data_IF_290244984557
#
_entry.id   IF_290244984557
#
_cell.length_a   1.000
_cell.length_b   1.000
_cell.length_c   1.000
_cell.angle_alpha   90.00
_cell.angle_beta   90.00
_cell.angle_gamma   90.00
#
_symmetry.space_group_name_H-M   'P 1'
#
loop_
_entity.id
_entity.type
_entity.pdbx_description
1 polymer ?
#
# COMPACT_ATOMS: atom_id res chain seq x y z
N UNK A 1 -44.38 -3.76 11.93
CA UNK A 1 -44.08 -4.69 13.02
C UNK A 1 -42.90 -5.71 12.29
N UNK A 2 -43.22 -7.13 11.90
CA UNK A 2 -42.14 -7.91 11.99
C UNK A 2 -41.29 -7.50 10.38
N UNK A 3 -42.03 -7.22 9.28
CA UNK A 3 -41.02 -6.29 8.22
C UNK A 3 -39.79 -5.37 8.44
N UNK A 4 -40.55 -4.18 9.67
CA UNK A 4 -39.66 -3.31 9.68
C UNK A 4 -38.19 -3.97 10.30
N UNK A 5 -38.57 -4.92 11.11
CA UNK A 5 -37.25 -5.62 12.02
C UNK A 5 -36.16 -5.79 10.86
N UNK A 6 -36.86 -7.06 9.97
CA UNK A 6 -36.10 -7.45 8.83
C UNK A 6 -35.39 -6.96 8.13
N UNK A 7 -35.78 -5.54 7.38
CA UNK A 7 -35.19 -4.81 7.10
C UNK A 7 -33.78 -3.67 7.66
N UNK A 8 -34.42 -3.64 8.69
CA UNK A 8 -33.08 -3.51 9.80
C UNK A 8 -32.11 -3.65 10.13
N UNK A 9 -32.35 -5.01 10.04
CA UNK A 9 -31.32 -6.71 10.57
C UNK A 9 -30.36 -6.61 9.13
N UNK A 10 -31.38 -6.48 7.61
CA UNK A 10 -30.93 -6.22 6.91
C UNK A 10 -29.90 -5.29 6.31
N UNK A 11 -29.98 -4.29 6.62
CA UNK A 11 -29.03 -2.73 6.81
C UNK A 11 -27.89 -2.97 7.93
N UNK A 12 -28.05 -3.73 8.79
CA UNK A 12 -26.70 -3.81 9.85
C UNK A 12 -26.14 -4.63 8.80
N UNK A 13 -26.02 -5.65 8.30
CA UNK A 13 -25.04 -6.75 7.59
C UNK A 13 -24.66 -6.45 6.11
N UNK A 14 -24.81 -4.67 5.77
CA UNK A 14 -24.19 -3.74 4.54
C UNK A 14 -23.07 -3.36 5.20
N UNK A 15 -22.03 -4.41 5.40
CA UNK A 15 -20.39 -4.33 5.64
C UNK A 15 -20.62 -3.75 4.52
N UNK A 16 -19.44 -2.09 4.12
CA UNK A 16 -19.31 -1.91 2.86
C UNK A 16 -18.25 -2.69 2.49
N UNK A 17 -18.26 -3.08 1.31
CA UNK A 17 -17.36 -3.99 0.74
C UNK A 17 -15.61 -3.51 0.63
N UNK A 18 -14.96 -3.80 1.69
CA UNK A 18 -14.31 -3.37 2.65
C UNK A 18 -12.93 -2.86 1.45
N UNK A 19 -13.04 -1.69 0.90
CA UNK A 19 -12.15 -1.25 0.37
C UNK A 19 -10.88 -0.59 1.04
N UNK A 20 -9.50 -0.94 0.40
CA UNK A 20 -8.28 -1.01 0.83
C UNK A 20 -7.68 0.23 1.02
N UNK A 21 -8.12 1.11 0.04
CA UNK A 21 -8.52 2.60 0.09
C UNK A 21 -9.20 2.99 0.98
N UNK A 22 -8.79 3.62 2.05
CA UNK A 22 -9.58 3.35 3.20
C UNK A 22 -9.89 5.56 3.14
N UNK A 23 -10.86 5.73 3.81
CA UNK A 23 -10.93 7.48 4.35
C UNK A 23 -9.79 7.88 5.33
N UNK A 24 -10.04 7.52 6.31
CA UNK A 24 -8.81 8.05 7.11
C UNK A 24 -8.00 6.72 7.90
N UNK A 25 -7.09 6.70 8.39
CA UNK A 25 -6.23 5.51 8.64
C UNK A 25 -6.24 5.63 10.15
N UNK A 26 -6.69 6.58 11.14
CA UNK A 26 -6.69 6.40 12.32
C UNK A 26 -8.02 5.49 12.89
N UNK A 27 -8.83 5.29 11.79
CA UNK A 27 -10.27 4.91 12.21
C UNK A 27 -10.07 3.58 11.26
N UNK A 28 -9.24 2.88 10.87
CA UNK A 28 -8.85 1.97 9.66
C UNK A 28 -8.50 0.73 10.49
N UNK A 29 -8.15 -0.45 9.73
CA UNK A 29 -7.38 -1.64 9.99
C UNK A 29 -5.74 -1.55 9.97
N UNK A 30 -5.69 -0.38 9.51
CA UNK A 30 -4.12 -0.70 9.01
C UNK A 30 -3.20 0.21 10.67
N UNK A 31 -4.49 0.94 10.78
CA UNK A 31 -4.29 1.86 12.28
C UNK A 31 -2.89 1.90 13.38
N UNK A 32 -2.57 0.37 13.32
CA UNK A 32 -2.23 -0.18 14.29
C UNK A 32 0.01 -0.01 13.36
N UNK A 33 -0.21 0.35 12.90
CA UNK A 33 1.24 0.24 11.92
C UNK A 33 1.61 1.94 12.48
N UNK A 34 0.74 2.98 12.73
CA UNK A 34 1.46 3.96 13.38
C UNK A 34 1.42 4.25 14.81
N UNK A 35 2.08 5.08 15.29
CA UNK A 35 2.45 5.60 16.86
C UNK A 35 1.09 5.87 17.14
N UNK A 36 0.93 4.78 18.12
CA UNK A 36 -0.59 5.07 19.37
C UNK A 36 -0.35 6.02 20.22
N UNK A 37 -1.72 7.17 20.27
CA UNK A 37 -1.70 8.00 21.41
C UNK A 37 -1.12 7.23 22.74
N UNK A 38 -1.05 8.10 23.53
CA UNK A 38 -0.62 7.98 25.13
C UNK A 38 -1.90 6.91 25.61
N UNK A 39 -3.13 7.67 25.24
CA UNK A 39 -4.28 6.72 25.58
C UNK A 39 -4.42 5.45 25.16
N UNK A 40 -4.02 5.32 23.93
CA UNK A 40 -4.13 4.29 22.98
C UNK A 40 -5.52 4.18 22.39
N UNK A 41 -5.98 5.76 21.94
CA UNK A 41 -7.58 6.07 21.59
C UNK A 41 -7.03 6.29 19.87
N UNK A 42 -6.40 7.26 19.92
CA UNK A 42 -5.79 7.55 18.11
C UNK A 42 -4.93 6.96 17.63
N UNK A 43 -4.80 6.57 16.59
CA UNK A 43 -3.13 6.38 16.06
C UNK A 43 -2.50 7.92 15.02
N UNK A 44 -1.47 8.58 15.59
CA UNK A 44 -1.04 9.35 15.54
C UNK A 44 -0.29 9.03 13.74
N UNK A 45 -0.94 9.71 12.40
CA UNK A 45 -0.54 8.99 11.31
C UNK A 45 0.58 10.90 10.84
N UNK A 46 1.28 11.22 9.99
CA UNK A 46 1.78 12.14 9.74
C UNK A 46 1.04 12.46 8.74
N UNK A 47 1.22 14.03 8.69
CA UNK A 47 0.27 14.90 7.27
C UNK A 47 -0.49 14.05 6.13
N UNK A 48 -1.40 13.97 6.20
CA UNK A 48 -2.71 13.68 5.23
C UNK A 48 -2.62 14.83 3.69
N UNK A 49 -2.73 14.90 2.48
CA UNK A 49 -3.19 15.77 1.95
C UNK A 49 -4.68 15.27 1.36
N UNK A 50 -5.30 16.04 1.38
CA UNK A 50 -6.81 16.34 1.08
C UNK A 50 -7.42 16.08 -0.89
N UNK A 51 -6.14 16.75 -1.30
CA UNK A 51 -6.48 16.06 -2.77
C UNK A 51 -6.86 14.87 -3.33
N UNK A 52 -7.74 15.00 -4.29
CA UNK A 52 -8.61 13.36 -4.53
C UNK A 52 -7.26 12.52 -5.34
N UNK A 53 -6.14 12.85 -5.51
CA UNK A 53 -4.90 11.86 -6.20
C UNK A 53 -4.23 11.56 -4.95
N UNK A 54 -4.81 11.69 -3.74
CA UNK A 54 -3.83 11.33 -2.35
C UNK A 54 -4.88 10.51 -1.98
N UNK A 55 -4.42 9.08 -1.91
CA UNK A 55 -4.50 7.28 -1.67
C UNK A 55 -4.02 6.94 -0.21
N UNK A 56 -5.15 6.89 0.84
CA UNK A 56 -4.58 6.29 2.08
C UNK A 56 -5.01 4.69 1.73
N UNK A 57 -4.25 3.56 1.86
CA UNK A 57 -4.40 2.68 1.60
C UNK A 57 -3.62 1.90 2.87
N UNK A 58 -4.67 0.62 2.83
CA UNK A 58 -4.41 -0.32 4.24
C UNK A 58 -3.85 -1.65 3.45
N UNK A 59 -2.76 -1.82 2.88
CA UNK A 59 -2.37 -2.88 1.88
C UNK A 59 -2.60 -4.30 2.85
N UNK A 60 -3.14 -5.20 2.12
CA UNK A 60 -3.16 -6.62 2.84
C UNK A 60 -3.15 -7.64 1.94
N UNK A 61 -2.87 -9.07 2.12
CA UNK A 61 -2.12 -10.28 1.19
C UNK A 61 -3.13 -11.33 2.21
N UNK A 62 -3.89 -12.23 1.72
CA UNK A 62 -4.07 -13.27 2.12
C UNK A 62 -4.81 -13.20 3.58
N UNK A 63 -5.48 -12.11 3.63
CA UNK A 63 -6.00 -11.61 4.07
C UNK A 63 -5.50 -11.18 5.97
N UNK A 64 -4.17 -10.91 5.50
CA UNK A 64 -3.51 -10.05 6.47
C UNK A 64 -3.70 -8.04 6.11
N UNK A 65 -2.90 -7.84 6.88
CA UNK A 65 -2.51 -5.97 6.66
C UNK A 65 -0.88 -6.45 7.03
N UNK A 66 0.02 -5.56 6.29
CA UNK A 66 0.98 -5.44 6.08
C UNK A 66 1.73 -4.26 6.44
N UNK A 67 1.01 -3.12 5.35
CA UNK A 67 1.52 -1.44 5.06
C UNK A 67 0.55 -0.45 5.30
N UNK A 68 0.37 0.37 5.52
CA UNK A 68 -0.40 1.73 5.22
C UNK A 68 0.42 2.55 4.82
N UNK A 69 -0.17 2.95 3.41
CA UNK A 69 0.45 3.91 2.20
C UNK A 69 -0.18 5.24 2.13
N UNK A 70 0.55 6.59 2.12
CA UNK A 70 -0.26 7.15 1.64
C UNK A 70 0.27 7.34 -0.17
N UNK A 71 -0.02 7.19 -0.57
CA UNK A 71 -0.15 7.18 -2.59
C UNK A 71 -0.70 8.24 -3.13
N UNK A 72 0.30 8.63 -4.40
CA UNK A 72 -0.05 9.78 -5.25
C UNK A 72 -0.47 9.37 -6.47
N UNK A 73 -1.67 8.62 -6.75
CA UNK A 73 -2.47 8.59 -8.03
C UNK A 73 -2.06 9.39 -9.33
N UNK A 74 -1.43 10.42 -9.18
CA UNK A 74 -1.39 11.10 -10.38
C UNK A 74 -0.12 10.86 -10.66
N UNK A 75 0.94 10.42 -9.57
CA UNK A 75 2.26 10.76 -10.19
C UNK A 75 2.92 9.44 -9.72
N UNK A 76 1.73 8.27 -9.54
CA UNK A 76 2.14 6.73 -9.50
C UNK A 76 3.00 6.55 -8.26
N UNK A 77 3.20 6.92 -7.69
CA UNK A 77 3.99 6.75 -6.03
C UNK A 77 3.71 7.14 -4.87
N UNK A 78 4.30 6.43 -3.89
CA UNK A 78 4.43 6.48 -2.38
C UNK A 78 4.61 7.97 -2.12
N UNK A 79 3.93 8.21 -1.05
CA UNK A 79 4.13 9.64 -0.45
C UNK A 79 5.11 9.10 0.95
N UNK A 80 4.45 8.48 1.85
CA UNK A 80 5.06 7.17 2.54
C UNK A 80 4.15 6.13 3.11
N UNK A 81 4.63 5.30 3.63
CA UNK A 81 4.00 4.33 4.30
C UNK A 81 4.53 4.08 5.95
N UNK A 82 3.76 3.16 6.74
CA UNK A 82 3.89 3.15 7.86
C UNK A 82 3.54 1.58 7.95
N UNK A 83 4.62 0.69 9.27
CA UNK A 83 4.68 -0.65 9.46
C UNK A 83 4.92 -0.87 10.81
N UNK A 84 4.93 -2.44 11.01
CA UNK A 84 5.46 -2.55 12.35
C UNK A 84 6.87 -3.57 11.86
N UNK A 85 8.40 -3.12 12.26
CA UNK A 85 8.79 -4.04 12.48
C UNK A 85 9.73 -4.58 13.69
N UNK A 86 9.63 -5.98 13.38
CA UNK A 86 9.48 -7.00 14.39
C UNK A 86 10.53 -8.09 14.45
N UNK A 87 11.80 -7.81 14.00
CA UNK A 87 13.31 -8.25 13.99
C UNK A 87 13.07 -9.44 13.18
N UNK A 88 13.19 -9.53 12.22
CA UNK A 88 13.29 -11.10 11.78
C UNK A 88 14.91 -11.40 10.82
N UNK A 89 14.60 -12.30 10.73
CA UNK A 89 16.43 -12.83 10.00
C UNK A 89 15.57 -12.23 8.92
N UNK A 90 17.25 -12.11 8.04
CA UNK A 90 17.35 -11.44 6.62
C UNK A 90 16.67 -12.86 5.58
N UNK A 91 15.56 -12.38 5.08
CA UNK A 91 15.04 -13.13 4.22
C UNK A 91 15.03 -12.78 2.38
N UNK A 92 15.28 -13.59 1.57
CA UNK A 92 15.56 -12.83 0.08
C UNK A 92 13.91 -12.15 -0.10
N UNK A 93 14.62 -11.56 -1.25
CA UNK A 93 13.09 -10.43 -1.63
C UNK A 93 12.59 -11.72 -2.97
N UNK A 94 11.30 -11.64 -2.77
CA UNK A 94 10.58 -12.43 -4.07
C UNK A 94 10.53 -11.03 -5.08
N UNK A 95 10.47 -11.88 -6.19
CA UNK A 95 10.51 -11.15 -6.98
C UNK A 95 9.13 -10.17 -7.83
N UNK A 96 8.11 -11.29 -7.08
CA UNK A 96 7.06 -11.14 -7.75
C UNK A 96 6.55 -9.38 -7.84
N UNK A 97 6.01 -8.80 -8.46
CA UNK A 97 5.38 -7.58 -8.68
C UNK A 97 3.62 -7.87 -8.10
N UNK A 98 2.90 -7.24 -7.48
CA UNK A 98 1.76 -7.24 -7.11
C UNK A 98 0.89 -5.54 -6.90
N UNK A 99 -0.07 -5.13 -7.20
CA UNK A 99 -0.81 -4.26 -7.16
C UNK A 99 -1.90 -4.20 -6.44
N UNK A 100 -2.75 -2.54 -6.57
CA UNK A 100 -3.96 -2.13 -5.86
C UNK A 100 -5.05 -2.15 -6.58
N UNK A 101 -5.50 -3.64 -7.11
CA UNK A 101 -6.71 -3.65 -7.86
C UNK A 101 -7.80 -2.51 -7.75
N UNK A 102 -8.00 -2.47 -6.60
CA UNK A 102 -8.96 -0.86 -6.30
C UNK A 102 -8.84 0.49 -6.04
N UNK A 103 -7.34 0.42 -6.97
CA UNK A 103 -7.10 1.76 -7.51
C UNK A 103 -7.88 2.23 -8.46
N UNK A 104 -7.27 0.58 -9.57
CA UNK A 104 -8.66 1.13 -11.03
C UNK A 104 -9.52 0.82 -11.12
N UNK A 105 -10.11 0.13 -10.12
CA UNK A 105 -12.06 -0.77 -10.27
C UNK A 105 -11.98 -0.63 -9.08
N UNK A 106 -13.26 -0.05 -8.22
CA UNK A 106 -13.57 0.33 -6.58
C UNK A 106 -14.33 -1.33 -6.43
N UNK A 107 -14.51 -2.00 -7.51
CA UNK A 107 -15.35 -2.99 -7.19
C UNK A 107 -14.66 -4.08 -7.27
N UNK A 108 -12.94 -4.38 -7.41
CA UNK A 108 -11.91 -5.58 -7.07
C UNK A 108 -11.95 -5.55 -5.86
N UNK A 109 -11.36 -6.42 -5.06
CA UNK A 109 -10.99 -7.13 -3.83
C UNK A 109 -9.70 -6.53 -3.35
N UNK A 110 -9.93 -6.83 -1.59
CA UNK A 110 -9.30 -6.00 -0.97
C UNK A 110 -8.17 -6.64 -0.56
N UNK A 111 -7.20 -7.53 -1.35
CA UNK A 111 -5.98 -8.16 -0.83
C UNK A 111 -4.93 -7.67 -2.70
N UNK A 112 -4.23 -6.95 -2.47
CA UNK A 112 -3.36 -7.16 -3.95
C UNK A 112 -3.20 -8.39 -4.47
N UNK A 113 -3.25 -8.04 -5.64
CA UNK A 113 -3.27 -9.30 -6.96
C UNK A 113 -2.18 -9.05 -7.32
N UNK A 114 -1.42 -9.96 -8.25
CA UNK A 114 -0.23 -10.19 -9.34
C UNK A 114 -1.60 -10.30 -10.89
N UNK A 115 -1.23 -8.72 -11.44
CA UNK A 115 -1.88 -8.26 -12.40
C UNK A 115 -1.02 -9.22 -13.60
N UNK A 116 -1.86 -9.56 -15.12
CA UNK A 116 -1.23 -10.38 -15.95
C UNK A 116 -0.23 -9.06 -16.83
N UNK A 117 0.94 -8.98 -17.60
CA UNK A 117 1.57 -8.54 -18.44
C UNK A 117 0.22 -8.03 -19.37
N UNK A 118 -1.05 -8.72 -19.71
CA UNK A 118 -1.72 -7.68 -20.80
C UNK A 118 -2.47 -6.65 -19.66
N UNK A 119 -2.82 -7.33 -19.03
CA UNK A 119 -4.03 -6.16 -17.84
C UNK A 119 -2.89 -4.80 -17.70
N UNK A 120 -1.49 -5.02 -17.84
CA UNK A 120 -0.46 -3.74 -17.29
C UNK A 120 -1.09 -2.62 -17.68
N UNK A 121 -1.35 -2.32 -19.80
CA UNK A 121 -1.70 -1.13 -20.49
C UNK A 121 -2.93 -0.36 -19.37
N UNK A 122 -3.93 -1.04 -19.13
CA UNK A 122 -5.09 -0.32 -18.82
C UNK A 122 -4.56 0.36 -16.68
N UNK A 123 -3.64 0.08 -16.40
CA UNK A 123 -3.25 0.37 -15.03
C UNK A 123 -2.97 1.84 -15.12
N UNK A 124 -3.57 2.97 -14.74
CA UNK A 124 -3.55 4.07 -14.83
C UNK A 124 -3.04 4.82 -13.57
N UNK A 125 -3.87 4.71 -12.44
CA UNK A 125 -3.44 5.26 -10.75
C UNK A 125 -2.17 4.68 -9.87
N UNK A 126 -1.74 3.82 -10.66
CA UNK A 126 -0.74 3.30 -9.77
C UNK A 126 0.41 2.49 -10.87
N UNK A 127 1.55 2.43 -10.21
CA UNK A 127 2.90 2.35 -11.22
C UNK A 127 2.54 0.56 -11.83
N UNK A 128 3.46 0.12 -12.45
CA UNK A 128 3.46 -1.36 -12.73
C UNK A 128 4.66 -2.23 -13.24
N UNK A 129 4.99 -3.27 -13.46
CA UNK A 129 6.34 -3.80 -13.57
C UNK A 129 6.76 -3.45 -14.94
N UNK A 130 6.28 -3.37 -15.44
CA UNK A 130 6.44 -2.62 -16.71
C UNK A 130 7.21 -1.10 -17.10
N UNK A 131 6.52 -0.65 -16.24
CA UNK A 131 7.22 0.88 -15.85
C UNK A 131 8.86 1.10 -15.49
N UNK A 132 9.31 0.64 -14.79
CA UNK A 132 11.17 0.10 -14.54
C UNK A 132 11.05 -0.91 -15.40
N UNK A 133 10.62 -2.20 -15.76
CA UNK A 133 11.31 -2.94 -16.63
C UNK A 133 11.51 -2.40 -18.26
N UNK A 134 10.83 -1.95 -19.06
CA UNK A 134 11.32 -0.95 -20.03
C UNK A 134 11.70 0.23 -19.85
N UNK A 135 11.94 1.00 -18.86
CA UNK A 135 11.91 2.30 -18.30
C UNK A 135 13.48 2.56 -19.24
N UNK A 136 14.56 1.57 -19.65
CA UNK A 136 15.45 2.10 -20.41
C UNK A 136 15.10 2.04 -22.21
N UNK A 137 14.05 1.38 -22.79
CA UNK A 137 13.71 1.73 -23.81
C UNK A 137 12.77 3.29 -23.96
N UNK A 138 12.07 3.27 -23.38
CA UNK A 138 10.68 4.00 -22.79
C UNK A 138 11.45 5.36 -22.79
N UNK A 139 12.05 5.66 -21.91
CA UNK A 139 13.02 7.22 -20.93
C UNK A 139 14.29 6.89 -21.63
N UNK A 140 15.20 6.45 -22.20
CA UNK A 140 16.77 6.02 -22.24
C UNK A 140 17.49 6.16 -21.06
N UNK A 141 16.48 6.31 -20.34
CA UNK A 141 17.31 6.02 -18.42
C UNK A 141 16.52 4.67 -17.71
N UNK A 142 17.60 4.05 -17.48
CA UNK A 142 17.12 3.05 -16.54
C UNK A 142 16.64 2.89 -15.15
N UNK A 143 16.12 2.84 -14.77
CA UNK A 143 15.22 2.93 -13.25
C UNK A 143 14.94 1.83 -12.72
N UNK A 144 15.68 1.30 -11.78
CA UNK A 144 15.51 0.02 -10.60
C UNK A 144 14.45 0.42 -9.94
N UNK A 145 13.37 -0.34 -9.16
CA UNK A 145 12.82 -0.30 -8.54
C UNK A 145 13.16 -1.10 -7.12
N UNK A 146 12.87 -0.16 -5.66
CA UNK A 146 13.61 0.00 -4.41
C UNK A 146 12.40 0.53 -3.27
N UNK A 147 12.43 -0.75 -2.79
CA UNK A 147 11.66 -0.61 -1.03
C UNK A 147 11.81 1.06 -0.37
N UNK A 148 10.73 1.60 0.26
CA UNK A 148 11.33 2.19 0.98
C UNK A 148 10.46 1.77 2.51
N UNK A 149 11.23 0.21 2.46
CA UNK A 149 11.00 -0.56 3.60
C UNK A 149 12.84 -1.27 3.41
N UNK A 150 13.73 -1.11 4.38
CA UNK A 150 15.07 -1.87 4.59
C UNK A 150 14.92 -3.16 4.81
N UNK A 151 15.90 -3.94 3.65
CA UNK A 151 15.33 -5.14 3.92
C UNK A 151 16.09 -6.03 4.84
N UNK A 152 16.27 -5.42 6.24
CA UNK A 152 17.22 -5.82 7.48
C UNK A 152 16.30 -5.86 8.75
N UNK A 153 15.15 -7.04 8.01
CA UNK A 153 14.56 -7.96 9.56
C UNK A 153 12.82 -7.92 9.40
N UNK A 154 12.11 -8.18 8.04
CA UNK A 154 10.94 -8.33 8.61
C UNK A 154 10.81 -9.72 9.47
N UNK A 155 9.76 -10.14 10.28
CA UNK A 155 9.05 -11.39 10.58
C UNK A 155 8.87 -12.31 9.58
N UNK A 156 8.78 -13.61 9.90
CA UNK A 156 8.37 -14.77 9.38
C UNK A 156 6.66 -14.42 8.84
N UNK A 157 5.92 -13.50 9.58
CA UNK A 157 4.70 -13.04 9.64
C UNK A 157 4.46 -11.92 8.08
N UNK A 158 5.45 -11.24 7.98
CA UNK A 158 5.72 -10.18 6.82
C UNK A 158 6.29 -10.76 5.85
N UNK A 159 6.41 -12.13 5.10
CA UNK A 159 6.89 -12.43 4.27
C UNK A 159 5.72 -12.25 3.27
N UNK A 160 5.27 -11.31 2.17
CA UNK A 160 4.52 -10.90 0.83
C UNK A 160 5.00 -9.93 0.42
N UNK A 161 5.87 -9.72 -0.47
CA UNK A 161 6.67 -8.32 -0.70
C UNK A 161 5.06 -7.55 -1.70
N UNK A 162 4.85 -6.59 -1.37
CA UNK A 162 3.76 -6.30 -1.67
C UNK A 162 3.15 -4.80 -1.37
N UNK A 163 2.52 -3.90 -2.60
CA UNK A 163 2.55 -2.67 -3.09
C UNK A 163 3.40 -1.97 -2.51
N UNK A 164 4.80 -1.74 -3.57
CA UNK A 164 4.90 -0.80 -4.27
C UNK A 164 5.58 0.54 -3.28
N UNK A 165 5.55 0.58 -2.23
CA UNK A 165 6.19 1.41 -1.38
C UNK A 165 7.73 1.71 -2.38
N UNK A 166 7.72 2.48 -3.22
CA UNK A 166 8.93 2.71 -4.16
C UNK A 166 9.03 4.44 -4.54
N UNK A 167 10.73 4.52 -4.80
CA UNK A 167 10.97 6.08 -5.82
C UNK A 167 11.92 5.07 -6.39
N UNK A 168 11.54 5.87 -8.01
CA UNK A 168 12.45 5.29 -9.54
C UNK A 168 14.05 5.89 -8.94
N UNK A 169 14.80 4.74 -8.31
CA UNK A 169 15.82 4.86 -8.87
C UNK A 169 16.37 4.86 -10.02
N UNK A 170 17.86 6.32 -10.20
CA UNK A 170 18.11 6.56 -11.53
C UNK A 170 19.55 5.52 -11.35
N UNK A 171 20.38 4.40 -11.98
CA UNK A 171 21.32 3.30 -11.54
C UNK A 171 22.68 3.90 -11.80
N UNK A 172 22.51 5.78 -11.93
CA UNK A 172 23.92 6.03 -12.31
C UNK A 172 24.75 7.13 -11.28
N UNK A 173 23.91 6.89 -9.80
CA UNK A 173 24.07 7.67 -9.13
C UNK A 173 23.50 7.28 -7.37
N UNK A 174 25.00 7.25 -6.65
CA UNK A 174 24.28 6.68 -5.13
C UNK A 174 22.98 7.81 -4.78
N UNK A 175 21.61 7.31 -4.38
CA UNK A 175 20.95 8.02 -3.24
C UNK A 175 21.23 7.74 -2.43
N UNK A 176 20.83 8.21 -1.25
CA UNK A 176 20.98 7.85 0.11
C UNK A 176 19.40 8.43 0.68
N UNK A 177 18.38 7.57 0.33
CA UNK A 177 17.41 7.88 1.44
C UNK A 177 17.74 7.60 2.86
N UNK A 178 17.90 9.10 3.51
CA UNK A 178 17.92 9.06 5.03
C UNK A 178 16.56 9.21 5.63
N UNK A 179 16.67 7.44 6.33
CA UNK A 179 15.72 7.35 7.20
C UNK A 179 15.67 8.80 8.27
N UNK A 180 14.44 9.05 8.62
CA UNK A 180 14.23 10.22 9.87
C UNK A 180 13.83 8.71 11.01
N UNK A 181 13.94 8.22 11.54
CA UNK A 181 14.09 7.25 12.80
C UNK A 181 13.08 8.14 13.87
N UNK A 182 12.01 8.48 13.78
CA UNK A 182 10.85 8.29 14.71
C UNK A 182 11.38 7.99 16.69
N UNK A 183 11.04 8.37 17.49
CA UNK A 183 11.63 7.30 18.76
C UNK A 183 10.34 7.59 19.39
#
# INVERSE_FOLDING_TARGET
MKLLALVLLLSAFSSPTLAEVVKEFDKSKCSEFFIQSPNRKIAITPTVFTEKEYKQICQRWNNRYRFATLYDTQRRIPVYSAYTFSGGEHNDRNGEWKNEPQLENSTKGPDMEKISDEDMDEFSYQAVNRDYEESKSNTNTEYTRGHVFPNQGGSKSTQLPLVENMLAEKMSGRMNLKWIKSY
#
